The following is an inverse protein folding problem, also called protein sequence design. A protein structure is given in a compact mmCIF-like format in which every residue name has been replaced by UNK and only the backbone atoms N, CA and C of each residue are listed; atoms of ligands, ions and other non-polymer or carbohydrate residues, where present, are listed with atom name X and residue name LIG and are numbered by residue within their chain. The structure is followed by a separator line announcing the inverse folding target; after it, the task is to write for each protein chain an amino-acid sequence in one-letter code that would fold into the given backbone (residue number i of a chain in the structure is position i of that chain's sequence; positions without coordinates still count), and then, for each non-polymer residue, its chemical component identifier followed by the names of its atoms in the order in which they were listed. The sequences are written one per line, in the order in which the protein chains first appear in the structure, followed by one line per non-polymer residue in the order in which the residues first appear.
data_IF_363713416784
#
_entry.id   IF_363713416784
#
_cell.length_a   1.000
_cell.length_b   1.000
_cell.length_c   1.000
_cell.angle_alpha   90.00
_cell.angle_beta   90.00
_cell.angle_gamma   90.00
#
_symmetry.space_group_name_H-M   'P 1'
#
loop_
_entity.id
_entity.type
_entity.pdbx_description
1 polymer ?
#
# COMPACT_ATOMS: atom_id res chain seq x y z
N UNK A 1 -17.26 21.85 -33.05
CA UNK A 1 -16.37 20.30 -33.15
C UNK A 1 -17.64 19.71 -32.95
N UNK A 2 -17.39 18.55 -34.12
CA UNK A 2 -18.43 17.40 -34.70
C UNK A 2 -18.89 16.56 -33.47
N UNK A 3 -20.39 16.06 -33.25
CA UNK A 3 -20.99 14.90 -32.28
C UNK A 3 -20.43 13.69 -32.63
N UNK A 4 -19.85 12.78 -31.76
CA UNK A 4 -18.79 11.53 -32.46
C UNK A 4 -19.52 10.57 -31.08
N UNK A 5 -20.49 9.60 -31.51
CA UNK A 5 -21.11 8.61 -30.89
C UNK A 5 -20.53 7.24 -29.68
N UNK A 6 -21.17 7.01 -29.02
CA UNK A 6 -19.93 6.32 -28.35
C UNK A 6 -19.63 5.09 -28.97
N UNK A 7 -20.11 4.55 -29.84
CA UNK A 7 -19.75 3.31 -30.98
C UNK A 7 -18.76 3.82 -32.00
N UNK A 8 -18.94 4.84 -32.23
CA UNK A 8 -17.96 5.40 -33.30
C UNK A 8 -16.67 5.48 -32.42
N UNK A 9 -16.37 6.51 -31.09
CA UNK A 9 -15.48 5.79 -30.06
C UNK A 9 -14.67 5.22 -30.06
N UNK A 10 -15.38 4.18 -29.90
CA UNK A 10 -15.01 2.60 -29.26
C UNK A 10 -14.22 1.84 -30.87
N UNK A 11 -14.63 2.22 -31.49
CA UNK A 11 -14.18 1.88 -32.49
C UNK A 11 -12.49 2.63 -32.91
N UNK A 12 -12.85 3.34 -32.45
CA UNK A 12 -11.61 4.67 -32.75
C UNK A 12 -10.92 4.46 -32.12
N UNK A 13 -10.87 3.85 -30.62
CA UNK A 13 -10.25 3.47 -29.84
C UNK A 13 -9.67 2.41 -30.16
N UNK A 14 -10.48 1.25 -30.66
CA UNK A 14 -10.00 -0.05 -30.57
C UNK A 14 -8.50 -0.25 -31.59
N UNK A 15 -8.72 0.94 -33.23
CA UNK A 15 -7.92 1.31 -33.91
C UNK A 15 -6.18 1.54 -33.10
N UNK A 16 -6.22 1.95 -31.64
CA UNK A 16 -4.97 1.94 -31.34
C UNK A 16 -3.91 2.87 -31.64
N UNK A 17 -4.38 4.10 -32.74
CA UNK A 17 -3.77 5.01 -33.44
C UNK A 17 -3.60 6.61 -32.34
N UNK A 18 -2.22 6.81 -32.02
CA UNK A 18 -2.33 7.74 -30.91
C UNK A 18 -2.65 9.11 -31.27
N UNK A 19 -3.17 9.34 -32.65
CA UNK A 19 -3.14 10.62 -33.34
C UNK A 19 -4.68 10.66 -33.30
N UNK A 20 -5.66 9.57 -33.64
CA UNK A 20 -7.03 9.50 -33.79
C UNK A 20 -7.18 9.30 -32.14
N UNK A 21 -6.60 9.09 -31.18
CA UNK A 21 -7.16 9.16 -29.67
C UNK A 21 -6.93 10.17 -29.38
N UNK A 22 -5.84 10.93 -29.95
CA UNK A 22 -5.63 12.67 -29.32
C UNK A 22 -6.81 13.22 -29.55
N UNK A 23 -6.90 12.73 -30.98
CA UNK A 23 -8.06 13.52 -31.68
C UNK A 23 -9.69 13.92 -31.16
N UNK A 24 -9.59 12.40 -30.57
CA UNK A 24 -10.75 12.09 -29.98
C UNK A 24 -11.02 12.61 -28.58
N UNK A 25 -9.89 12.71 -27.90
CA UNK A 25 -10.06 13.48 -26.73
C UNK A 25 -9.79 14.41 -26.27
N UNK A 26 -9.29 15.94 -27.48
CA UNK A 26 -9.73 16.76 -28.01
C UNK A 26 -11.21 16.91 -28.04
N UNK A 27 -11.93 16.06 -29.00
CA UNK A 27 -13.49 16.65 -29.42
C UNK A 27 -14.16 16.51 -28.40
N UNK A 28 -14.99 17.69 -27.94
CA UNK A 28 -15.83 18.20 -26.40
C UNK A 28 -17.32 17.83 -26.64
N UNK A 29 -17.46 17.42 -27.71
CA UNK A 29 -18.73 16.67 -28.30
C UNK A 29 -18.57 14.98 -28.77
N UNK A 30 -17.35 14.29 -28.21
CA UNK A 30 -17.52 13.09 -28.72
C UNK A 30 -18.07 12.67 -27.13
N UNK A 31 -18.97 11.72 -27.33
CA UNK A 31 -19.03 10.32 -26.28
C UNK A 31 -18.62 9.40 -25.93
N UNK A 32 -17.44 9.07 -24.97
CA UNK A 32 -16.66 8.14 -24.70
C UNK A 32 -16.96 7.38 -23.33
N UNK A 33 -17.73 6.07 -23.75
CA UNK A 33 -18.11 5.37 -22.91
C UNK A 33 -17.10 4.63 -21.57
N UNK A 34 -17.05 4.50 -20.57
CA UNK A 34 -16.37 3.88 -19.24
C UNK A 34 -15.24 3.08 -19.80
N UNK A 35 -16.04 1.62 -20.27
CA UNK A 35 -15.24 1.00 -21.26
C UNK A 35 -14.19 1.22 -22.83
N UNK A 36 -14.29 1.94 -22.72
CA UNK A 36 -13.70 3.07 -24.18
C UNK A 36 -12.85 3.53 -23.52
N UNK A 37 -12.77 4.39 -22.32
CA UNK A 37 -11.80 5.12 -21.22
C UNK A 37 -10.75 4.30 -20.83
N UNK A 38 -11.26 2.99 -19.92
CA UNK A 38 -10.22 1.75 -20.33
C UNK A 38 -9.58 1.19 -21.03
N UNK A 39 -9.49 1.13 -22.17
CA UNK A 39 -8.90 0.76 -23.68
C UNK A 39 -7.96 1.58 -23.25
N UNK A 40 -8.61 3.23 -23.73
CA UNK A 40 -7.37 4.34 -23.39
C UNK A 40 -6.44 4.21 -22.46
N UNK A 41 -6.96 3.88 -21.16
CA UNK A 41 -5.89 3.74 -20.34
C UNK A 41 -4.98 2.71 -20.26
N UNK A 42 -5.17 1.64 -20.69
CA UNK A 42 -4.52 0.43 -20.95
C UNK A 42 -3.54 0.16 -22.31
N UNK A 43 -4.19 0.89 -23.19
CA UNK A 43 -3.15 1.03 -24.45
C UNK A 43 -2.27 1.98 -24.62
N UNK A 44 -2.46 3.28 -24.02
CA UNK A 44 -1.53 5.21 -24.07
C UNK A 44 -1.58 5.06 -23.00
N UNK A 45 -1.60 4.54 -21.67
CA UNK A 45 -1.88 5.14 -20.09
C UNK A 45 -0.34 5.64 -20.09
N UNK A 46 1.20 5.27 -20.96
CA UNK A 46 2.45 5.78 -20.97
C UNK A 46 2.34 7.54 -21.57
N UNK A 47 1.50 7.38 -22.13
CA UNK A 47 1.43 8.52 -22.87
C UNK A 47 1.17 10.19 -22.39
N UNK A 48 2.27 11.00 -21.64
CA UNK A 48 1.36 12.11 -21.06
C UNK A 48 0.92 12.98 -21.40
N UNK A 49 0.47 13.27 -22.72
CA UNK A 49 -0.47 14.00 -23.36
C UNK A 49 -1.82 13.27 -23.20
N UNK A 50 -2.03 12.43 -23.57
CA UNK A 50 -2.74 11.46 -23.34
C UNK A 50 -4.10 11.32 -22.12
N UNK A 51 -3.33 11.37 -21.46
CA UNK A 51 -3.14 11.26 -19.75
C UNK A 51 -3.86 12.52 -19.83
N UNK A 52 -3.22 13.48 -19.58
CA UNK A 52 -3.60 14.90 -19.70
C UNK A 52 -5.08 15.21 -19.98
N UNK A 53 -5.39 14.97 -21.39
CA UNK A 53 -6.44 15.13 -22.79
C UNK A 53 -7.41 14.31 -21.68
N UNK A 54 -7.05 12.95 -21.39
CA UNK A 54 -8.21 12.53 -20.39
C UNK A 54 -9.01 12.83 -18.98
N UNK A 55 -8.24 13.42 -18.56
CA UNK A 55 -8.01 13.99 -17.44
C UNK A 55 -8.87 15.12 -17.12
N UNK A 56 -8.68 15.69 -18.15
CA UNK A 56 -9.37 17.32 -18.10
C UNK A 56 -10.76 17.10 -18.56
N UNK A 57 -11.71 15.93 -19.08
CA UNK A 57 -12.87 15.55 -19.33
C UNK A 57 -13.67 15.63 -18.28
N UNK A 58 -14.66 16.88 -18.84
CA UNK A 58 -16.25 16.45 -17.40
C UNK A 58 -16.54 15.09 -17.11
N UNK A 59 -17.01 14.85 -15.79
CA UNK A 59 -17.61 13.61 -15.54
C UNK A 59 -16.85 12.22 -15.97
N UNK A 60 -15.90 11.88 -15.15
CA UNK A 60 -15.11 10.74 -15.15
C UNK A 60 -15.76 9.91 -13.92
N UNK A 61 -15.73 8.59 -14.42
CA UNK A 61 -16.47 7.31 -13.71
C UNK A 61 -15.24 7.29 -12.38
N UNK A 62 -15.43 7.45 -10.99
CA UNK A 62 -14.76 7.26 -9.80
C UNK A 62 -13.57 5.81 -10.18
N UNK A 63 -13.72 4.95 -11.00
CA UNK A 63 -12.89 3.50 -11.24
C UNK A 63 -11.72 4.44 -12.41
N UNK A 64 -12.21 5.16 -13.25
CA UNK A 64 -11.76 5.45 -14.22
C UNK A 64 -10.33 6.47 -13.79
N UNK A 65 -10.77 7.26 -12.46
CA UNK A 65 -9.84 8.43 -12.04
C UNK A 65 -9.08 7.34 -10.98
N UNK A 66 -9.43 6.67 -10.31
CA UNK A 66 -8.76 5.65 -9.62
C UNK A 66 -7.26 5.21 -10.53
N UNK A 67 -7.48 4.72 -11.36
CA UNK A 67 -7.25 3.93 -12.54
C UNK A 67 -5.74 4.90 -12.93
N UNK A 68 -6.31 5.88 -13.63
CA UNK A 68 -5.27 7.54 -13.74
C UNK A 68 -5.06 7.38 -12.96
N UNK A 69 -4.93 7.72 -11.77
CA UNK A 69 -4.11 8.11 -10.59
C UNK A 69 -2.62 7.13 -10.13
N UNK A 70 -3.18 5.90 -10.50
CA UNK A 70 -2.47 5.18 -10.36
C UNK A 70 -1.31 4.75 -11.39
N UNK A 71 -1.79 4.93 -12.58
CA UNK A 71 -0.80 4.87 -13.82
C UNK A 71 0.03 6.04 -13.55
N UNK A 72 -0.61 7.79 -13.33
CA UNK A 72 0.64 8.47 -13.34
C UNK A 72 1.47 8.30 -12.26
N UNK A 73 1.19 7.73 -11.15
CA UNK A 73 2.17 7.67 -9.83
C UNK A 73 3.20 6.68 -10.41
N UNK A 74 2.65 5.43 -11.21
CA UNK A 74 3.49 4.09 -11.30
C UNK A 74 4.69 5.31 -12.89
N UNK A 75 4.31 6.14 -13.37
CA UNK A 75 5.05 6.22 -14.36
C UNK A 75 6.32 7.36 -13.44
N UNK A 76 5.64 8.34 -13.16
CA UNK A 76 6.44 9.40 -12.37
C UNK A 76 7.41 8.89 -11.22
N UNK A 77 7.07 7.56 -10.89
CA UNK A 77 7.97 6.83 -10.02
C UNK A 77 8.96 6.19 -10.93
N UNK A 78 8.49 5.68 -11.64
CA UNK A 78 9.75 4.86 -12.88
C UNK A 78 10.25 6.18 -13.23
N UNK A 79 9.80 7.20 -13.86
CA UNK A 79 11.20 8.25 -14.45
C UNK A 79 11.83 8.49 -12.73
N UNK A 80 11.53 8.79 -11.89
CA UNK A 80 12.11 9.50 -10.88
C UNK A 80 13.20 8.32 -10.18
N UNK A 81 13.00 6.67 -10.60
CA UNK A 81 13.75 6.04 -9.96
C UNK A 81 14.83 5.88 -11.62
N UNK A 82 14.74 5.59 -12.73
CA UNK A 82 15.68 6.13 -13.72
C UNK A 82 16.53 7.24 -13.57
N UNK A 83 15.96 8.43 -13.37
CA UNK A 83 16.43 9.83 -12.97
C UNK A 83 17.66 9.55 -12.02
N UNK A 84 17.21 9.51 -10.78
CA UNK A 84 18.00 9.31 -9.23
C UNK A 84 18.63 8.72 -9.17
N UNK A 85 19.05 7.64 -10.21
CA UNK A 85 19.27 6.27 -9.89
C UNK A 85 19.31 5.60 -8.32
N UNK A 86 18.12 5.40 -8.35
CA UNK A 86 17.10 4.54 -7.09
C UNK A 86 18.35 3.31 -7.20
N UNK A 87 19.16 3.11 -6.35
CA UNK A 87 20.09 1.62 -5.83
C UNK A 87 19.35 0.67 -6.12
N UNK A 88 19.88 -0.48 -6.96
CA UNK A 88 18.87 -1.80 -6.66
C UNK A 88 18.53 -2.19 -6.43
N UNK A 89 18.84 -2.22 -4.63
CA UNK A 89 18.04 -2.44 -4.01
C UNK A 89 17.03 -1.87 -3.19
N UNK A 90 17.15 -0.81 -3.85
CA UNK A 90 15.77 -0.17 -2.99
C UNK A 90 15.03 -0.35 -4.34
N UNK A 91 15.46 -0.73 -5.75
CA UNK A 91 14.13 -1.33 -6.94
C UNK A 91 13.72 -2.75 -6.38
N UNK A 92 14.48 -3.37 -5.98
CA UNK A 92 13.63 -4.88 -5.27
C UNK A 92 12.88 -4.54 -3.70
N UNK A 93 13.20 -3.84 -3.10
CA UNK A 93 12.46 -3.59 -2.25
C UNK A 93 11.12 -2.70 -2.55
N UNK A 94 11.00 -2.22 -3.14
CA UNK A 94 9.73 -1.30 -4.04
C UNK A 94 9.09 -2.39 -4.35
N UNK A 95 9.35 -3.51 -5.62
CA UNK A 95 9.06 -4.46 -6.10
C UNK A 95 8.40 -5.32 -5.38
N UNK A 96 8.90 -5.94 -4.10
CA UNK A 96 8.40 -7.05 -2.89
C UNK A 96 7.10 -6.09 -2.58
N UNK A 97 7.34 -4.59 -2.09
CA UNK A 97 6.52 -4.47 -1.55
C UNK A 97 4.58 -4.22 -2.37
N UNK A 98 5.31 -3.62 -3.49
CA UNK A 98 3.89 -3.54 -4.86
C UNK A 98 3.87 -5.07 -4.85
N UNK A 99 4.02 -6.40 -5.12
CA UNK A 99 3.69 -7.38 -4.47
C UNK A 99 3.10 -7.75 -3.42
N UNK A 100 3.22 -8.07 -2.24
CA UNK A 100 2.41 -7.81 -0.81
C UNK A 100 1.34 -6.90 -1.16
N UNK A 101 0.99 -5.65 -1.60
CA UNK A 101 -0.13 -4.76 -1.34
C UNK A 101 -1.10 -5.69 -2.47
N UNK A 102 -0.47 -6.16 -3.82
CA UNK A 102 -1.34 -6.98 -4.54
C UNK A 102 -1.91 -8.10 -4.23
N UNK A 103 -1.25 -8.84 -3.45
CA UNK A 103 -1.08 -10.16 -2.99
C UNK A 103 -2.77 -10.05 -2.17
N UNK A 104 -2.22 -8.98 -0.92
CA UNK A 104 -3.20 -8.89 0.29
C UNK A 104 -4.52 -8.09 -0.27
N UNK A 105 -4.64 -6.89 -1.55
CA UNK A 105 -5.95 -6.52 -1.61
C UNK A 105 -6.56 -7.19 -2.95
N UNK A 106 -5.89 -8.54 -3.43
CA UNK A 106 -6.57 -9.35 -4.38
C UNK A 106 -7.29 -10.38 -3.23
N UNK A 107 -6.86 -11.17 -2.02
CA UNK A 107 -6.99 -11.55 -1.58
C UNK A 107 -8.46 -11.24 -0.59
N UNK A 108 -7.97 -10.34 0.06
CA UNK A 108 -9.05 -9.64 0.78
C UNK A 108 -10.44 -9.19 0.64
N UNK A 109 -10.56 -9.41 -0.77
CA UNK A 109 -12.08 -9.15 -1.61
C UNK A 109 -12.82 -9.75 -1.34
N UNK A 110 -12.65 -11.56 -1.09
CA UNK A 110 -13.63 -12.85 -1.18
C UNK A 110 -12.79 -14.07 -0.31
N UNK A 111 -11.69 -14.04 0.42
CA UNK A 111 -11.14 -14.71 1.00
C UNK A 111 -11.25 -15.88 2.21
N UNK A 112 -11.83 -16.83 1.86
CA UNK A 112 -12.84 -17.92 3.67
C UNK A 112 -11.44 -18.18 4.61
N UNK A 113 -11.32 -18.55 5.81
CA UNK A 113 -10.60 -18.40 6.38
C UNK A 113 -9.45 -19.84 6.13
N UNK A 114 -10.25 -20.61 5.11
CA UNK A 114 -9.58 -21.79 4.69
C UNK A 114 -8.55 -21.13 3.21
N UNK A 115 -9.22 -20.45 2.93
CA UNK A 115 -8.28 -19.73 1.92
C UNK A 115 -7.31 -19.20 2.31
N UNK A 116 -7.35 -18.28 3.53
CA UNK A 116 -6.53 -17.49 3.61
C UNK A 116 -5.64 -18.77 4.62
N UNK A 117 -5.66 -19.89 4.87
CA UNK A 117 -4.87 -20.69 5.32
C UNK A 117 -3.70 -21.34 4.22
N UNK A 118 -4.26 -21.90 3.49
CA UNK A 118 -3.82 -22.14 2.31
C UNK A 118 -2.78 -21.32 1.72
N UNK A 119 -2.99 -20.30 1.57
CA UNK A 119 -2.20 -18.97 0.99
C UNK A 119 -1.04 -18.59 2.06
N UNK A 120 -1.19 -18.57 3.23
CA UNK A 120 -0.14 -18.74 4.31
C UNK A 120 0.69 -19.84 4.31
N UNK A 121 0.42 -21.33 4.26
CA UNK A 121 1.35 -22.17 3.68
C UNK A 121 2.25 -22.04 2.38
N UNK A 122 1.26 -21.74 1.27
CA UNK A 122 2.16 -21.68 0.07
C UNK A 122 2.89 -20.62 0.17
N UNK A 123 2.47 -19.54 0.82
CA UNK A 123 3.56 -18.41 1.06
C UNK A 123 4.81 -18.98 1.72
N UNK A 124 4.51 -19.29 2.75
CA UNK A 124 5.39 -19.89 3.92
C UNK A 124 6.80 -21.25 3.10
N UNK A 125 5.99 -22.03 2.61
CA UNK A 125 6.77 -22.71 2.05
C UNK A 125 7.64 -22.23 0.50
N UNK A 126 7.18 -21.27 -0.38
CA UNK A 126 7.84 -20.73 -1.32
C UNK A 126 8.97 -19.59 -0.96
N UNK A 127 8.95 -19.14 0.62
CA UNK A 127 10.12 -18.41 1.73
C UNK A 127 9.45 -16.91 0.97
N UNK A 128 7.97 -16.79 0.70
CA UNK A 128 7.53 -15.34 0.48
C UNK A 128 6.55 -15.02 1.60
N UNK A 129 6.27 -15.75 2.60
CA UNK A 129 6.16 -15.00 3.70
C UNK A 129 6.80 -14.42 4.41
N UNK A 130 7.09 -13.01 3.86
CA UNK A 130 7.45 -11.97 5.24
C UNK A 130 7.21 -11.59 6.17
N UNK A 131 8.11 -10.66 7.08
CA UNK A 131 7.49 -10.13 7.85
C UNK A 131 6.87 -8.74 7.90
N UNK A 132 7.45 -7.92 6.85
CA UNK A 132 6.90 -6.51 5.89
C UNK A 132 5.18 -6.93 5.14
N UNK A 133 5.24 -8.36 4.89
CA UNK A 133 3.91 -8.99 4.31
C UNK A 133 2.66 -8.98 5.56
N UNK A 134 3.13 -9.36 7.02
CA UNK A 134 2.29 -9.54 7.74
C UNK A 134 2.20 -8.39 8.45
N UNK A 135 3.01 -7.33 8.75
CA UNK A 135 2.82 -6.38 9.30
C UNK A 135 2.10 -5.24 8.12
N UNK A 136 2.10 -5.77 6.87
CA UNK A 136 1.40 -5.08 5.99
C UNK A 136 -0.06 -5.41 6.08
N UNK A 137 -0.11 -6.66 5.97
CA UNK A 137 -1.53 -6.88 6.63
C UNK A 137 -2.29 -6.42 7.78
N UNK A 138 -1.79 -6.19 8.44
CA UNK A 138 -1.73 -5.80 10.19
C UNK A 138 -2.39 -4.19 9.70
N UNK A 139 -1.72 -3.54 9.21
CA UNK A 139 -1.73 -1.50 8.86
C UNK A 139 -2.66 -1.74 7.87
N UNK A 140 -3.32 -2.82 7.24
CA UNK A 140 -4.52 -2.66 6.33
C UNK A 140 -5.78 -3.05 6.96
N UNK A 141 -5.44 -3.68 8.27
CA UNK A 141 -6.60 -4.34 9.06
C UNK A 141 -7.11 -5.42 8.70
N UNK A 142 -6.39 -6.45 8.53
CA UNK A 142 -6.45 -7.94 7.56
C UNK A 142 -5.75 -8.97 8.99
N UNK A 143 -6.81 -8.77 9.99
CA UNK A 143 -6.04 -9.64 11.37
C UNK A 143 -5.99 -11.19 11.11
N UNK A 144 -7.42 -11.69 10.22
CA UNK A 144 -6.84 -12.98 9.77
C UNK A 144 -5.89 -13.50 9.38
N UNK A 145 -5.22 -12.84 8.32
CA UNK A 145 -4.54 -13.43 7.73
C UNK A 145 -2.88 -13.10 8.17
N UNK A 146 -2.97 -11.74 9.02
CA UNK A 146 -1.92 -11.38 9.88
C UNK A 146 -1.49 -12.96 11.37
N UNK A 147 -2.99 -13.37 11.94
CA UNK A 147 -3.18 -14.14 12.63
C UNK A 147 -2.33 -15.68 12.41
N UNK A 148 -3.41 -15.89 10.63
CA UNK A 148 -2.54 -17.41 10.69
C UNK A 148 -1.12 -17.52 10.00
N UNK A 149 -0.63 -16.28 9.59
CA UNK A 149 0.76 -15.82 9.45
C UNK A 149 1.52 -16.23 10.51
N UNK A 150 1.31 -15.44 11.62
CA UNK A 150 2.18 -15.20 12.88
C UNK A 150 2.20 -16.56 13.78
N UNK A 151 1.00 -17.77 13.39
CA UNK A 151 0.86 -18.90 14.05
C UNK A 151 1.75 -19.86 13.04
N UNK A 152 1.73 -19.54 11.84
CA UNK A 152 2.60 -20.26 11.11
C UNK A 152 4.10 -20.42 11.61
N UNK A 153 4.48 -19.36 11.39
CA UNK A 153 5.48 -18.24 12.01
C UNK A 153 6.32 -18.99 13.28
N UNK A 154 4.99 -18.77 14.41
CA UNK A 154 5.77 -18.85 16.16
C UNK A 154 5.43 -20.85 16.14
N UNK A 155 4.96 -21.32 14.81
CA UNK A 155 5.08 -22.83 14.86
C UNK A 155 3.90 -23.09 16.34
N UNK A 156 2.18 -22.49 16.50
CA UNK A 156 1.73 -22.52 17.05
C UNK A 156 0.48 -22.82 16.59
N UNK A 157 -0.83 -23.43 17.07
CA UNK A 157 -2.58 -23.41 16.58
C UNK A 157 -2.49 -21.55 16.44
N UNK A 158 -3.75 -21.52 15.65
CA UNK A 158 -3.54 -20.07 15.25
C UNK A 158 -4.86 -19.75 16.20
N UNK A 159 -5.57 -20.80 16.76
CA UNK A 159 -6.16 -20.04 17.86
C UNK A 159 -5.58 -19.95 19.05
N UNK A 160 -4.41 -20.45 19.55
CA UNK A 160 -3.61 -19.88 20.39
C UNK A 160 -3.22 -18.15 19.95
N UNK A 161 -2.26 -18.39 18.70
CA UNK A 161 -1.61 -17.50 17.99
C UNK A 161 -2.61 -16.26 18.25
N UNK A 162 -4.23 -16.05 17.77
CA UNK A 162 -5.50 -15.49 18.14
C UNK A 162 -5.81 -15.02 19.65
N UNK A 163 -5.78 -15.67 20.28
CA UNK A 163 -5.64 -15.51 21.85
C UNK A 163 -4.21 -14.71 22.38
N UNK A 164 -3.51 -14.59 21.64
CA UNK A 164 -1.82 -13.68 22.04
C UNK A 164 -2.09 -12.34 21.30
N UNK A 165 -2.54 -12.12 20.40
CA UNK A 165 -3.07 -10.85 19.64
C UNK A 165 -4.33 -10.28 19.83
N UNK A 166 -5.15 -10.90 20.59
CA UNK A 166 -6.36 -10.33 20.94
C UNK A 166 -6.03 -10.11 22.48
N UNK A 167 -5.12 -10.38 23.20
CA UNK A 167 -5.11 -10.10 24.15
C UNK A 167 -4.67 -8.70 24.81
N UNK A 168 -5.68 -8.51 25.94
CA UNK A 168 -6.05 -7.17 26.25
C UNK A 168 -4.41 -6.86 27.22
N UNK A 169 -3.71 -7.50 27.65
CA UNK A 169 -2.19 -6.70 27.94
C UNK A 169 -1.37 -6.36 26.65
N UNK A 170 -0.31 -5.86 26.99
CA UNK A 170 0.67 -5.71 25.67
C UNK A 170 1.09 -7.17 25.86
N UNK A 171 1.40 -7.84 26.87
CA UNK A 171 2.27 -8.98 27.13
C UNK A 171 1.93 -10.35 26.08
N UNK A 172 1.23 -10.86 25.52
CA UNK A 172 0.60 -11.42 24.42
C UNK A 172 0.99 -11.50 22.84
N UNK A 173 0.67 -10.16 22.29
CA UNK A 173 1.21 -9.62 21.35
C UNK A 173 2.93 -9.34 21.46
N UNK A 174 3.27 -9.06 22.21
CA UNK A 174 4.73 -8.79 22.28
C UNK A 174 5.30 -10.11 22.33
N UNK A 175 5.08 -11.24 22.81
CA UNK A 175 5.32 -12.78 23.25
C UNK A 175 5.65 -13.23 22.01
N UNK A 176 4.51 -12.93 21.15
CA UNK A 176 4.10 -14.04 19.64
C UNK A 176 5.10 -13.18 18.81
N UNK A 177 5.42 -11.90 18.62
CA UNK A 177 6.32 -10.70 18.05
C UNK A 177 7.92 -11.67 18.24
N UNK A 178 8.02 -11.73 19.40
CA UNK A 178 9.03 -12.75 19.53
C UNK A 178 9.50 -13.99 19.26
N UNK A 179 8.71 -14.80 19.09
CA UNK A 179 8.25 -16.03 19.08
C UNK A 179 8.54 -16.33 17.46
N UNK A 180 7.86 -15.05 16.56
CA UNK A 180 8.01 -14.96 15.15
C UNK A 180 9.43 -14.70 14.91
N UNK A 181 10.25 -14.36 15.63
CA UNK A 181 11.47 -13.58 15.66
C UNK A 181 11.27 -12.71 14.15
N UNK A 182 10.82 -11.70 15.12
CA UNK A 182 10.25 -10.66 13.87
C UNK A 182 11.48 -9.55 13.94
N UNK A 183 12.11 -8.71 13.04
CA UNK A 183 13.34 -8.16 12.72
C UNK A 183 12.71 -7.08 13.97
N UNK A 184 13.89 -6.53 14.65
CA UNK A 184 13.71 -5.18 15.61
C UNK A 184 13.39 -3.86 15.09
N UNK A 185 13.50 -3.66 13.61
CA UNK A 185 13.42 -2.57 13.11
C UNK A 185 12.10 -2.25 12.85
N UNK A 186 10.91 -3.52 12.78
CA UNK A 186 9.69 -3.54 12.98
C UNK A 186 8.70 -3.14 13.71
N UNK A 187 9.27 -3.59 15.03
CA UNK A 187 8.89 -3.40 16.55
C UNK A 187 8.30 -2.55 16.78
N UNK A 188 8.37 -1.09 16.21
CA UNK A 188 7.84 0.25 17.02
C UNK A 188 6.47 0.36 15.65
N UNK A 189 6.34 0.19 14.17
CA UNK A 189 5.40 -0.60 14.02
C UNK A 189 4.24 -1.39 14.04
N UNK A 190 4.49 -2.56 14.64
CA UNK A 190 4.17 -3.59 15.13
C UNK A 190 2.98 -2.94 16.53
N UNK A 191 3.88 -2.57 17.48
CA UNK A 191 3.37 -1.82 18.60
C UNK A 191 2.59 -0.94 18.52
N UNK A 192 2.65 0.14 17.56
CA UNK A 192 1.83 1.11 17.35
C UNK A 192 0.27 0.67 16.88
N UNK A 193 0.49 -0.45 15.59
CA UNK A 193 -0.79 -1.14 15.00
C UNK A 193 -1.65 -1.87 16.18
N UNK A 194 -0.45 -2.64 17.01
CA UNK A 194 -1.18 -3.39 17.83
C UNK A 194 -2.32 -2.42 18.85
N UNK A 195 -1.65 -1.20 19.34
CA UNK A 195 -1.96 -0.33 20.35
C UNK A 195 -3.57 0.27 19.90
N UNK A 196 -3.35 0.67 18.26
CA UNK A 196 -4.94 0.99 17.66
C UNK A 196 -5.63 -0.34 17.33
N UNK A 197 -5.35 -1.68 17.19
CA UNK A 197 -6.60 -2.75 17.08
C UNK A 197 -6.98 -2.95 18.77
N UNK A 198 -6.63 -2.52 19.73
CA UNK A 198 -6.89 -2.47 21.05
C UNK A 198 -7.70 -1.33 21.54
N UNK A 199 -7.42 -0.27 20.90
CA UNK A 199 -7.96 1.03 21.10
C UNK A 199 -9.48 1.28 20.69
N UNK A 200 -9.36 0.15 19.38
CA UNK A 200 -10.97 0.69 18.56
C UNK A 200 -11.57 -0.22 18.98
N UNK A 201 -11.58 -1.98 19.71
CA UNK A 201 -11.41 -2.96 19.95
C UNK A 201 -11.77 -3.39 18.62
N UNK A 202 -11.09 -3.66 17.97
CA UNK A 202 -11.05 -4.11 16.35
C UNK A 202 -11.29 -5.20 16.15
N UNK A 203 -12.17 -6.01 15.40
CA UNK A 203 -12.65 -6.97 15.53
C UNK A 203 -12.46 -7.40 13.98
N UNK A 204 -11.79 -6.89 13.24
CA UNK A 204 -11.85 -7.11 11.44
C UNK A 204 -12.92 -6.53 10.38
N UNK A 205 -14.09 -6.42 11.92
CA UNK A 205 -15.51 -6.34 10.65
C UNK A 205 -15.18 -5.34 9.45
N UNK A 206 -16.19 -5.61 8.34
CA UNK A 206 -16.14 -4.37 7.49
C UNK A 206 -16.78 -3.32 7.87
N UNK A 207 -17.26 -2.96 8.87
CA UNK A 207 -17.76 -1.89 9.45
C UNK A 207 -16.91 -1.01 10.28
N UNK A 208 -16.03 -1.73 10.63
CA UNK A 208 -14.89 -1.05 11.31
C UNK A 208 -13.57 -0.77 10.41
N UNK A 209 -13.42 -1.41 9.56
CA UNK A 209 -12.18 -0.97 8.73
C UNK A 209 -11.85 0.27 8.27
N UNK A 210 -12.67 1.59 7.99
CA UNK A 210 -12.75 2.33 7.57
C UNK A 210 -11.96 3.10 8.73
N UNK A 211 -12.65 3.43 9.91
CA UNK A 211 -12.15 3.96 11.39
C UNK A 211 -10.41 3.34 11.76
N UNK A 212 -10.73 2.07 11.17
CA UNK A 212 -9.19 1.97 11.89
C UNK A 212 -8.30 2.21 10.93
N UNK A 213 -8.56 2.02 9.46
CA UNK A 213 -7.28 2.30 8.47
C UNK A 213 -7.00 4.11 8.58
N UNK A 214 -8.22 4.72 9.10
CA UNK A 214 -7.98 6.28 9.55
C UNK A 214 -7.06 6.42 10.75
N UNK A 215 -7.45 5.59 11.19
CA UNK A 215 -6.28 6.01 12.70
C UNK A 215 -4.87 5.67 12.53
N UNK A 216 -4.71 3.96 11.47
CA UNK A 216 -3.25 3.75 11.27
C UNK A 216 -3.03 4.73 9.84
N UNK A 217 -3.55 5.27 9.33
CA UNK A 217 -2.92 6.73 8.18
C UNK A 217 -2.90 7.62 9.19
N UNK A 218 -3.32 8.36 9.90
CA UNK A 218 -2.75 9.49 10.92
C UNK A 218 -1.53 8.83 11.74
N UNK A 219 -1.20 7.77 12.83
CA UNK A 219 -0.18 7.29 13.17
C UNK A 219 0.73 7.53 12.25
N UNK A 220 0.37 6.97 11.18
CA UNK A 220 2.06 6.60 10.22
C UNK A 220 2.04 8.10 9.40
N UNK A 221 1.41 9.05 9.60
CA UNK A 221 1.68 10.64 9.37
C UNK A 221 2.81 11.06 10.66
N UNK A 222 2.25 10.90 11.31
CA UNK A 222 2.81 11.47 12.58
C UNK A 222 4.22 10.70 13.14
N UNK A 223 4.50 9.72 12.88
CA UNK A 223 5.56 8.60 12.91
C UNK A 223 6.74 8.75 12.07
N UNK A 224 5.98 9.53 10.54
CA UNK A 224 7.27 9.94 9.45
C UNK A 224 7.34 11.34 9.33
N UNK A 225 6.83 11.70 10.16
CA UNK A 225 7.22 13.15 10.31
C UNK A 225 6.67 14.47 9.00
N UNK A 226 5.62 13.73 8.11
CA UNK A 226 4.94 14.28 7.28
C UNK A 226 3.37 14.72 7.48
N UNK A 227 2.88 15.33 8.29
CA UNK A 227 1.90 16.01 8.57
C UNK A 227 1.62 17.09 7.12
N UNK A 228 0.37 16.93 6.53
CA UNK A 228 -0.28 17.77 6.22
C UNK A 228 0.13 17.00 4.42
N UNK A 229 1.02 15.82 4.48
CA UNK A 229 1.38 15.14 3.23
C UNK A 229 0.03 14.53 2.72
N UNK A 230 -0.14 14.41 1.10
CA UNK A 230 -1.20 13.89 0.24
C UNK A 230 -0.48 12.60 0.12
N UNK A 231 -0.51 11.52 0.98
CA UNK A 231 0.58 10.22 0.43
C UNK A 231 -0.99 9.47 0.29
N UNK A 232 -1.51 8.52 -0.56
CA UNK A 232 -1.91 7.21 -0.38
C UNK A 232 -1.87 6.27 0.53
N UNK A 233 -2.95 5.49 1.15
CA UNK A 233 -2.54 4.87 2.17
C UNK A 233 -1.57 4.03 2.09
N UNK A 234 -1.74 3.10 0.95
CA UNK A 234 -0.48 2.38 0.54
C UNK A 234 0.85 2.80 0.65
N UNK A 235 1.20 3.94 0.07
CA UNK A 235 2.57 4.52 0.03
C UNK A 235 2.93 4.89 1.44
N UNK A 236 1.78 5.75 2.39
CA UNK A 236 2.56 5.44 3.75
C UNK A 236 2.69 4.38 4.42
N UNK A 237 2.01 2.83 3.96
CA UNK A 237 2.83 1.82 4.91
C UNK A 237 3.77 1.43 4.27
N UNK A 238 3.86 1.92 3.33
CA UNK A 238 5.36 1.46 2.41
C UNK A 238 6.42 2.21 2.50
N UNK A 239 5.80 3.45 3.36
CA UNK A 239 7.40 4.28 3.48
C UNK A 239 7.66 3.80 5.08
N UNK A 240 6.20 3.40 6.03
CA UNK A 240 6.68 2.94 7.67
C UNK A 240 7.07 1.96 7.22
N UNK A 241 7.11 0.77 6.56
CA UNK A 241 7.80 -0.30 6.88
C UNK A 241 9.14 -0.60 6.88
N UNK A 242 9.93 0.50 5.23
CA UNK A 242 10.71 0.89 5.14
C UNK A 242 12.03 2.00 5.37
N UNK A 243 10.97 2.44 6.89
CA UNK A 243 11.28 3.69 7.09
C UNK A 243 13.12 3.12 8.33
N UNK A 244 13.98 3.54 8.10
CA UNK A 244 14.91 3.50 9.49
C UNK A 244 14.89 4.79 10.00
N UNK A 245 14.81 5.16 11.57
CA UNK A 245 14.83 6.41 11.82
C UNK A 245 16.39 6.31 12.07
N UNK A 246 17.27 7.56 11.38
CA UNK A 246 18.36 7.86 12.25
C UNK A 246 19.13 7.52 13.36
N UNK A 247 19.70 6.40 13.37
CA UNK A 247 20.33 6.76 15.09
C UNK A 247 20.33 7.84 15.46
N UNK A 248 19.92 8.36 16.79
CA UNK A 248 21.03 9.48 17.19
C UNK A 248 22.23 9.63 17.26
N UNK A 249 23.18 10.44 16.75
CA UNK A 249 24.67 10.58 16.49
C UNK A 249 24.91 10.90 18.27
N UNK A 250 25.14 10.20 18.88
CA UNK A 250 25.13 10.18 20.61
C UNK A 250 27.57 10.83 20.48
N UNK A 251 27.53 12.32 20.52
CA UNK A 251 28.43 12.58 21.69
C UNK A 251 28.47 14.02 21.57
N UNK A 252 27.67 14.76 21.89
CA UNK A 252 28.37 16.31 22.46
C UNK A 252 29.28 15.83 23.47
N UNK A 253 30.65 16.63 23.00
CA UNK A 253 31.58 16.57 23.75
C UNK A 253 31.42 17.37 24.74
N UNK A 254 31.24 16.68 26.30
CA UNK A 254 31.25 17.34 27.31
C UNK A 254 32.59 18.29 27.48
N UNK A 255 32.84 19.37 27.34
CA UNK A 255 33.80 20.39 27.78
C UNK A 255 33.23 20.38 29.45
N UNK A 256 34.65 19.96 30.31
CA UNK A 256 34.94 20.43 31.42
C UNK A 256 35.19 21.53 31.26
N UNK A 257 34.61 22.52 32.20
CA UNK A 257 34.95 23.83 32.46
C UNK A 257 35.61 23.22 33.80
N UNK A 258 36.59 23.23 33.71
CA UNK A 258 37.91 23.25 34.92
C UNK A 258 37.33 24.81 35.67
N UNK A 259 37.22 25.14 36.60
CA UNK A 259 37.66 26.60 37.53
C UNK A 259 39.33 26.35 38.06
N UNK A 260 39.98 27.27 37.69
CA UNK A 260 41.28 28.01 38.04
C UNK A 260 40.78 29.11 38.78
N UNK A 261 41.22 28.68 40.50
CA UNK A 261 41.95 29.66 41.27
C UNK A 261 43.48 29.93 40.92
#
# INVERSE_FOLDING_TARGET
RPFVSSTLSTELVVLNDERVVSALLGNRGAVIDEPAQHLIINAHGQVPRIMDALAIRSALPISVVERLVTRVTEQVSTRLMETYRISERHRELLQVHAREHLLLTTLAKNATPEMVTDTVEVLYEQGRLTPTLILRALCLGDLEFACQAMARYADIPVDNASRLLSDRGRSGAEQLYGQCNMPESLRPVFQAVMSLVRRHEYTGAPRERALFRNSVYAWGLGYLGLEGSVLGHDQLITRVLIYRPERPTGRRGRTRHRPLD
#
